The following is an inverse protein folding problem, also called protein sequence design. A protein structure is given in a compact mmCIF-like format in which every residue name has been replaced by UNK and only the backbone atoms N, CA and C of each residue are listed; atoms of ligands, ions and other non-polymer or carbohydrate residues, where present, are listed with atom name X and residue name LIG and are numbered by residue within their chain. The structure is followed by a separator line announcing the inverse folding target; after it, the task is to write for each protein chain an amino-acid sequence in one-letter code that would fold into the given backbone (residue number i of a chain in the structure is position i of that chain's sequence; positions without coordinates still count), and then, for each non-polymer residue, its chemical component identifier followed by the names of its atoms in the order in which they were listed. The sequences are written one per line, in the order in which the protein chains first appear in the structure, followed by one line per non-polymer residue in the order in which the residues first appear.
data_IF_694401530915
#
_entry.id   IF_694401530915
#
_cell.length_a   1.000
_cell.length_b   1.000
_cell.length_c   1.000
_cell.angle_alpha   90.00
_cell.angle_beta   90.00
_cell.angle_gamma   90.00
#
_symmetry.space_group_name_H-M   'P 1'
#
loop_
_entity.id
_entity.type
_entity.pdbx_description
1 polymer ?
#
# COMPACT_ATOMS: atom_id res chain seq x y z
N UNK A 1 -15.04 -26.07 -63.28
CA UNK A 1 -14.38 -25.71 -62.44
C UNK A 1 -14.98 -24.34 -62.01
N UNK A 2 -15.52 -24.61 -61.07
CA UNK A 2 -16.97 -23.36 -60.02
C UNK A 2 -15.97 -22.74 -59.38
N UNK A 3 -16.57 -21.36 -59.90
CA UNK A 3 -15.91 -20.15 -59.15
C UNK A 3 -16.61 -20.10 -57.92
N UNK A 4 -15.66 -20.14 -56.95
CA UNK A 4 -15.82 -19.59 -55.46
C UNK A 4 -15.63 -18.53 -55.26
N UNK A 5 -16.82 -18.16 -55.43
CA UNK A 5 -17.47 -16.22 -54.85
C UNK A 5 -17.11 -16.11 -53.17
N UNK A 6 -16.04 -15.22 -53.15
CA UNK A 6 -16.53 -14.75 -51.81
C UNK A 6 -17.47 -14.35 -51.22
N UNK A 7 -17.65 -14.85 -50.36
CA UNK A 7 -18.89 -14.35 -49.36
C UNK A 7 -18.52 -12.85 -48.72
N UNK A 8 -18.55 -11.45 -49.17
CA UNK A 8 -18.27 -10.21 -48.59
C UNK A 8 -19.17 -10.20 -47.45
N UNK A 9 -18.68 -9.75 -45.95
CA UNK A 9 -18.99 -9.20 -44.86
C UNK A 9 -19.70 -8.48 -45.64
N UNK A 10 -20.56 -7.69 -45.09
CA UNK A 10 -21.22 -6.21 -45.12
C UNK A 10 -20.50 -5.39 -44.01
N UNK A 11 -20.20 -4.43 -44.61
CA UNK A 11 -19.27 -3.47 -43.59
C UNK A 11 -20.00 -2.83 -42.19
N UNK A 12 -19.85 -3.01 -40.82
CA UNK A 12 -20.47 -2.55 -39.67
C UNK A 12 -20.19 -1.37 -39.54
N UNK A 13 -21.68 -1.12 -39.43
CA UNK A 13 -22.26 0.33 -39.01
C UNK A 13 -21.44 1.02 -38.07
N UNK A 14 -20.49 1.94 -38.95
CA UNK A 14 -19.62 2.82 -37.31
C UNK A 14 -20.01 3.62 -36.77
N UNK A 15 -21.00 3.61 -35.79
CA UNK A 15 -21.07 4.30 -34.50
C UNK A 15 -20.70 5.26 -33.93
N UNK A 16 -19.61 6.11 -34.56
CA UNK A 16 -18.78 7.06 -33.94
C UNK A 16 -17.84 6.13 -32.67
N UNK A 17 -16.72 7.57 -32.08
CA UNK A 17 -16.22 6.68 -30.94
C UNK A 17 -17.25 6.70 -29.55
N UNK A 18 -16.75 5.52 -29.27
CA UNK A 18 -17.37 4.67 -28.26
C UNK A 18 -16.60 5.48 -27.31
N UNK A 19 -17.27 6.62 -26.50
CA UNK A 19 -16.92 7.79 -25.50
C UNK A 19 -17.24 7.08 -23.99
N UNK A 20 -17.83 6.16 -24.18
CA UNK A 20 -18.14 5.07 -22.83
C UNK A 20 -17.59 4.48 -22.06
N UNK A 21 -16.45 5.21 -21.26
CA UNK A 21 -15.28 4.66 -20.31
C UNK A 21 -15.99 3.40 -19.15
N UNK A 22 -16.92 3.12 -19.04
CA UNK A 22 -17.96 2.24 -18.26
C UNK A 22 -17.63 0.68 -19.36
N UNK A 23 -17.38 0.75 -19.89
CA UNK A 23 -17.32 -0.21 -21.00
C UNK A 23 -16.10 -1.40 -21.69
N UNK A 24 -15.17 -0.49 -21.19
CA UNK A 24 -13.95 -1.18 -20.79
C UNK A 24 -13.43 -1.61 -19.60
N UNK A 25 -14.43 -1.72 -18.73
CA UNK A 25 -13.94 -2.18 -17.19
C UNK A 25 -15.37 -3.97 -17.29
N UNK A 26 -14.94 -4.41 -18.12
CA UNK A 26 -15.85 -5.57 -18.02
C UNK A 26 -14.53 -6.37 -17.71
N UNK A 27 -15.25 -7.49 -16.64
CA UNK A 27 -14.47 -8.38 -16.15
C UNK A 27 -14.07 -9.75 -16.91
N UNK A 28 -13.18 -9.92 -16.57
CA UNK A 28 -12.20 -10.63 -18.26
C UNK A 28 -12.25 -12.58 -17.55
N UNK A 29 -13.42 -12.36 -16.25
CA UNK A 29 -13.74 -13.40 -16.40
C UNK A 29 -14.81 -14.14 -17.52
N UNK A 30 -15.81 -13.28 -17.87
CA UNK A 30 -16.43 -13.60 -19.10
C UNK A 30 -15.91 -14.25 -20.51
N UNK A 31 -14.58 -14.51 -20.66
CA UNK A 31 -14.41 -15.43 -21.86
C UNK A 31 -14.14 -16.34 -21.72
N UNK A 32 -14.56 -17.24 -19.97
CA UNK A 32 -14.18 -18.58 -20.22
C UNK A 32 -15.08 -19.73 -19.81
N UNK A 33 -16.09 -18.65 -19.96
CA UNK A 33 -17.73 -19.93 -19.71
C UNK A 33 -17.95 -20.00 -20.94
N UNK A 34 -18.30 -21.88 -20.87
CA UNK A 34 -19.19 -22.33 -21.70
C UNK A 34 -20.73 -22.05 -21.64
N UNK A 35 -21.06 -21.61 -23.28
CA UNK A 35 -22.18 -20.76 -23.83
C UNK A 35 -23.53 -21.56 -22.88
N UNK A 36 -23.67 -22.46 -21.95
CA UNK A 36 -24.80 -22.93 -22.07
C UNK A 36 -25.90 -22.45 -20.37
N UNK A 37 -25.39 -21.71 -20.46
CA UNK A 37 -26.43 -21.33 -19.26
C UNK A 37 -26.87 -19.61 -19.71
N UNK A 38 -27.92 -19.39 -19.86
CA UNK A 38 -28.86 -18.13 -20.18
C UNK A 38 -28.73 -17.46 -18.57
N UNK A 39 -27.77 -16.55 -18.20
CA UNK A 39 -27.80 -16.04 -16.81
C UNK A 39 -29.34 -15.42 -17.00
N UNK A 40 -30.26 -15.90 -15.95
CA UNK A 40 -31.53 -14.95 -15.38
C UNK A 40 -31.08 -13.22 -15.00
N UNK A 41 -31.30 -12.52 -15.87
CA UNK A 41 -31.35 -11.01 -15.90
C UNK A 41 -31.59 -9.77 -14.75
N UNK A 42 -32.18 -11.16 -13.73
CA UNK A 42 -32.62 -10.25 -12.59
C UNK A 42 -31.91 -10.17 -11.42
N UNK A 43 -30.65 -11.24 -11.60
CA UNK A 43 -29.95 -11.46 -10.40
C UNK A 43 -28.92 -10.76 -9.91
N UNK A 44 -28.06 -9.77 -11.25
CA UNK A 44 -26.88 -8.98 -11.12
C UNK A 44 -27.15 -7.18 -11.93
N UNK A 45 -28.72 -7.27 -11.36
CA UNK A 45 -28.71 -5.78 -11.44
C UNK A 45 -27.97 -5.29 -10.20
N UNK A 46 -26.94 -4.62 -9.98
CA UNK A 46 -26.99 -3.28 -8.26
C UNK A 46 -28.38 -2.82 -8.59
N UNK A 47 -28.65 -2.32 -7.35
CA UNK A 47 -29.48 -1.70 -6.86
C UNK A 47 -29.95 -0.18 -7.85
N UNK A 48 -31.32 0.15 -8.50
CA UNK A 48 -31.20 1.62 -8.97
C UNK A 48 -30.54 2.52 -7.78
N UNK A 49 -29.61 3.38 -7.93
CA UNK A 49 -28.86 4.09 -7.41
C UNK A 49 -30.04 5.60 -7.60
N UNK A 50 -30.51 5.32 -5.96
CA UNK A 50 -31.57 6.80 -6.22
C UNK A 50 -30.52 8.11 -6.80
N UNK A 51 -31.86 8.92 -7.46
CA UNK A 51 -31.35 10.32 -8.06
C UNK A 51 -31.03 11.45 -6.66
N UNK A 52 -29.06 11.42 -6.08
CA UNK A 52 -29.47 11.60 -4.79
C UNK A 52 -27.98 11.05 -4.11
N UNK A 53 -27.15 9.96 -4.56
CA UNK A 53 -26.33 9.60 -4.31
C UNK A 53 -24.79 10.22 -4.36
N UNK A 54 -24.18 11.20 -3.44
CA UNK A 54 -22.89 11.52 -3.60
C UNK A 54 -21.67 10.89 -4.58
N UNK A 55 -21.34 11.60 -5.59
CA UNK A 55 -20.16 10.93 -6.39
C UNK A 55 -18.78 10.19 -5.40
N UNK A 56 -18.88 11.09 -3.89
CA UNK A 56 -17.87 10.25 -3.29
C UNK A 56 -18.76 9.29 -2.71
N UNK A 57 -19.28 8.84 -2.18
CA UNK A 57 -20.12 7.60 -1.62
C UNK A 57 -19.57 7.18 -2.57
N UNK A 58 -19.98 7.05 -3.97
CA UNK A 58 -19.75 5.90 -4.88
C UNK A 58 -18.39 5.74 -5.27
N UNK A 59 -17.49 6.55 -4.88
CA UNK A 59 -16.22 6.07 -5.40
C UNK A 59 -15.73 5.99 -3.91
N UNK A 60 -15.91 5.75 -2.49
CA UNK A 60 -15.93 4.94 -1.31
C UNK A 60 -16.07 3.31 -1.73
N UNK A 61 -17.35 3.52 -2.28
CA UNK A 61 -17.78 2.13 -2.06
C UNK A 61 -17.17 0.69 -3.40
N UNK A 62 -16.69 1.83 -4.45
CA UNK A 62 -15.84 1.46 -5.74
C UNK A 62 -14.38 0.65 -5.11
N UNK A 63 -13.95 1.86 -4.10
CA UNK A 63 -12.51 1.32 -3.42
C UNK A 63 -12.96 0.23 -2.47
N UNK A 64 -13.96 -0.03 -1.98
CA UNK A 64 -13.56 -1.12 -1.48
C UNK A 64 -13.95 -2.46 -1.82
N UNK A 65 -14.66 -2.72 -3.39
CA UNK A 65 -15.14 -3.67 -3.94
C UNK A 65 -13.69 -3.96 -4.12
N UNK A 66 -12.79 -2.95 -4.76
CA UNK A 66 -11.05 -3.11 -5.61
C UNK A 66 -10.39 -4.17 -4.25
N UNK A 67 -10.86 -3.77 -2.83
CA UNK A 67 -9.70 -4.37 -2.09
C UNK A 67 -10.39 -5.39 -1.64
N UNK A 68 -11.64 -5.51 -1.35
CA UNK A 68 -12.31 -7.04 -1.12
C UNK A 68 -11.72 -8.17 -2.85
N UNK A 69 -12.29 -7.72 -3.60
CA UNK A 69 -11.64 -8.25 -5.04
C UNK A 69 -9.59 -9.06 -4.85
N UNK A 70 -9.34 -8.57 -4.11
CA UNK A 70 -7.94 -8.41 -3.72
C UNK A 70 -7.35 -9.20 -2.95
N UNK A 71 -8.44 -9.14 -1.71
CA UNK A 71 -8.59 -10.30 -0.79
C UNK A 71 -8.81 -11.58 -1.14
N UNK A 72 -9.58 -11.39 -1.87
CA UNK A 72 -10.15 -12.43 -2.42
C UNK A 72 -9.05 -13.45 -3.60
N UNK A 73 -8.61 -12.70 -4.41
CA UNK A 73 -7.10 -13.41 -5.39
C UNK A 73 -6.07 -13.46 -4.36
N UNK A 74 -6.19 -12.89 -3.02
CA UNK A 74 -4.57 -13.52 -2.31
C UNK A 74 -5.21 -14.74 -1.48
N UNK A 75 -6.50 -14.51 -1.13
CA UNK A 75 -7.10 -16.23 -0.44
C UNK A 75 -7.02 -17.05 -1.45
N UNK A 76 -7.56 -17.01 -2.81
CA UNK A 76 -6.84 -17.81 -3.85
C UNK A 76 -5.77 -18.54 -4.21
N UNK A 77 -4.79 -17.51 -3.57
CA UNK A 77 -3.48 -17.87 -4.58
C UNK A 77 -2.73 -18.42 -3.08
N UNK A 78 -3.40 -18.19 -1.78
CA UNK A 78 -2.69 -18.68 -0.47
C UNK A 78 -3.24 -20.06 -1.03
N UNK A 79 -4.25 -20.22 -1.26
CA UNK A 79 -4.86 -22.11 -1.41
C UNK A 79 -3.85 -22.34 -2.03
N UNK A 80 -3.77 -22.20 -3.23
CA UNK A 80 -2.84 -23.33 -4.14
C UNK A 80 -1.59 -23.11 -3.76
N UNK A 81 -1.31 -22.27 -3.06
CA UNK A 81 0.68 -22.67 -2.49
C UNK A 81 0.01 -23.72 -1.67
N UNK A 82 -0.46 -23.79 -0.41
CA UNK A 82 -0.72 -24.75 0.60
C UNK A 82 -1.56 -26.25 -0.05
N UNK A 83 -2.21 -25.91 -1.20
CA UNK A 83 -2.54 -27.25 -1.68
C UNK A 83 -1.48 -28.21 -2.79
N UNK A 84 -0.87 -27.12 -2.92
CA UNK A 84 0.64 -27.46 -3.72
C UNK A 84 1.69 -28.25 -3.08
N UNK A 85 2.19 -27.93 -1.55
CA UNK A 85 2.92 -28.54 -0.91
C UNK A 85 2.42 -29.87 -0.61
N UNK A 86 0.67 -30.00 -0.19
CA UNK A 86 0.54 -31.34 0.23
C UNK A 86 0.36 -32.17 -0.62
N UNK A 87 -0.06 -32.05 -2.28
CA UNK A 87 -0.40 -32.96 -3.54
C UNK A 87 1.59 -33.44 -3.53
N UNK A 88 2.14 -32.73 -2.78
CA UNK A 88 3.96 -33.21 -3.66
C UNK A 88 4.37 -34.46 -2.42
N UNK A 89 4.02 -34.02 -0.77
CA UNK A 89 4.14 -34.78 0.12
C UNK A 89 3.48 -36.31 -0.39
N UNK A 90 2.71 -36.50 -0.96
CA UNK A 90 1.77 -37.86 -0.77
C UNK A 90 2.32 -37.93 -2.01
N UNK A 91 2.87 -37.93 -2.85
CA UNK A 91 3.60 -38.46 -4.50
C UNK A 91 4.57 -38.96 -4.11
N UNK A 92 5.59 -38.96 -3.10
CA UNK A 92 7.22 -39.18 -2.76
C UNK A 92 7.23 -40.64 -1.87
N UNK A 93 6.21 -40.70 -0.95
CA UNK A 93 6.02 -41.91 -0.24
C UNK A 93 6.50 -43.23 -0.92
N UNK A 94 6.23 -43.17 -2.35
CA UNK A 94 6.13 -44.38 -3.21
C UNK A 94 7.39 -44.72 -3.96
N UNK A 95 7.71 -43.60 -3.75
CA UNK A 95 9.42 -44.13 -5.24
C UNK A 95 10.39 -43.91 -4.42
N UNK A 96 10.88 -45.29 -3.92
CA UNK A 96 11.56 -45.72 -3.54
C UNK A 96 13.31 -45.89 -4.33
N UNK A 97 14.43 -44.75 -4.19
CA UNK A 97 15.32 -45.46 -4.41
C UNK A 97 16.05 -44.26 -5.46
N UNK A 98 15.87 -42.75 -5.33
CA UNK A 98 17.60 -42.16 -5.59
C UNK A 98 17.75 -40.94 -4.66
N UNK A 99 18.63 -40.43 -4.15
CA UNK A 99 19.22 -39.49 -3.33
C UNK A 99 19.94 -38.71 -4.30
N UNK A 100 19.08 -37.54 -4.18
CA UNK A 100 19.87 -36.40 -4.58
C UNK A 100 19.56 -35.19 -4.04
N UNK A 101 19.78 -34.89 -2.83
CA UNK A 101 19.21 -33.50 -1.58
C UNK A 101 20.20 -32.77 -2.08
N UNK A 102 19.69 -31.72 -2.64
CA UNK A 102 19.78 -30.12 -3.11
C UNK A 102 19.07 -29.44 -3.76
N UNK A 103 18.17 -29.68 -4.56
CA UNK A 103 16.88 -29.13 -4.97
C UNK A 103 16.25 -27.87 -4.46
N UNK A 104 15.94 -28.25 -3.55
CA UNK A 104 14.77 -27.13 -2.59
C UNK A 104 15.69 -25.64 -2.27
N UNK A 105 16.76 -25.65 -2.37
CA UNK A 105 17.19 -24.28 -2.03
C UNK A 105 17.17 -24.11 -3.21
N UNK A 106 17.71 -23.84 -4.42
CA UNK A 106 17.56 -23.17 -5.72
C UNK A 106 16.04 -22.31 -6.08
N UNK A 107 14.63 -23.17 -5.59
CA UNK A 107 13.76 -22.37 -6.23
C UNK A 107 12.95 -21.33 -5.60
N UNK A 108 13.52 -21.07 -4.19
CA UNK A 108 13.69 -19.31 -3.53
C UNK A 108 14.43 -18.90 -4.21
N UNK A 109 15.14 -19.27 -3.96
CA UNK A 109 16.72 -18.07 -5.15
C UNK A 109 16.00 -17.52 -6.28
N UNK A 110 15.50 -18.66 -7.54
CA UNK A 110 15.04 -18.18 -8.47
C UNK A 110 13.52 -17.57 -8.59
N UNK A 111 12.82 -17.43 -7.18
CA UNK A 111 11.58 -17.01 -7.02
C UNK A 111 11.61 -15.54 -6.82
N UNK A 112 13.10 -15.25 -5.67
CA UNK A 112 13.46 -13.94 -5.16
C UNK A 112 14.01 -13.10 -6.05
N UNK A 113 14.85 -13.53 -7.08
CA UNK A 113 15.66 -13.20 -8.50
C UNK A 113 14.59 -12.53 -8.90
N UNK A 114 13.36 -13.27 -9.67
CA UNK A 114 12.11 -13.03 -10.20
C UNK A 114 11.22 -11.90 -9.59
N UNK A 115 11.29 -11.76 -8.02
CA UNK A 115 10.66 -10.77 -7.57
C UNK A 115 11.30 -9.73 -7.43
N UNK A 116 12.69 -9.52 -7.65
CA UNK A 116 13.15 -8.25 -7.56
C UNK A 116 13.35 -7.58 -9.14
N UNK A 117 13.57 -8.79 -10.30
CA UNK A 117 13.04 -8.25 -11.55
C UNK A 117 11.75 -7.41 -11.59
N UNK A 118 11.11 -8.21 -11.16
CA UNK A 118 9.62 -7.56 -11.55
C UNK A 118 9.86 -6.21 -10.32
N UNK A 119 9.68 -5.84 -9.57
CA UNK A 119 9.90 -4.92 -8.57
C UNK A 119 11.07 -3.78 -9.85
N UNK A 120 12.01 -3.75 -10.24
CA UNK A 120 12.99 -3.22 -10.93
C UNK A 120 11.70 -2.66 -12.28
N UNK A 121 11.58 -3.24 -12.53
CA UNK A 121 10.30 -3.48 -14.22
C UNK A 121 9.10 -2.25 -13.94
N UNK A 122 8.54 -2.83 -12.61
CA UNK A 122 7.56 -1.77 -12.00
C UNK A 122 7.75 -0.49 -11.28
N UNK A 123 9.08 -0.59 -11.20
CA UNK A 123 9.44 1.01 -10.84
C UNK A 123 10.00 1.86 -11.82
N UNK A 124 10.55 1.63 -13.18
CA UNK A 124 10.93 2.03 -14.69
C UNK A 124 9.51 2.39 -14.98
N UNK A 125 8.28 1.59 -14.81
CA UNK A 125 6.99 1.78 -15.58
C UNK A 125 5.89 3.27 -14.62
N UNK A 126 6.53 3.50 -13.28
CA UNK A 126 5.87 4.16 -12.59
C UNK A 126 7.21 5.48 -12.69
N UNK A 127 8.01 5.72 -13.25
CA UNK A 127 8.55 6.61 -13.37
C UNK A 127 8.37 7.09 -15.21
N UNK A 128 8.50 6.18 -15.85
CA UNK A 128 7.61 6.86 -17.36
C UNK A 128 6.64 7.41 -17.49
N UNK A 129 5.00 6.86 -16.32
CA UNK A 129 3.88 7.40 -16.27
C UNK A 129 4.08 9.03 -15.59
N UNK A 130 4.85 8.84 -14.59
CA UNK A 130 5.42 10.33 -13.66
C UNK A 130 6.09 11.62 -14.93
N UNK A 131 6.84 10.46 -15.96
CA UNK A 131 7.19 11.84 -16.65
C UNK A 131 6.70 11.97 -17.99
N UNK A 132 5.66 11.32 -17.85
CA UNK A 132 4.69 11.25 -19.87
C UNK A 132 3.99 12.23 -19.09
N UNK A 133 3.18 12.29 -17.72
CA UNK A 133 2.67 13.09 -17.27
C UNK A 133 3.14 14.55 -16.82
N UNK A 134 4.34 14.34 -16.85
CA UNK A 134 4.81 15.94 -16.71
C UNK A 134 5.46 16.47 -17.68
N UNK A 135 5.06 15.93 -18.81
CA UNK A 135 5.28 16.05 -20.47
C UNK A 135 4.23 16.18 -21.22
N UNK A 136 3.01 16.03 -20.60
CA UNK A 136 1.10 16.41 -21.63
C UNK A 136 0.50 17.89 -20.55
N UNK A 137 1.08 19.30 -20.95
CA UNK A 137 0.43 19.91 -20.08
C UNK A 137 -0.87 20.05 -20.26
N UNK A 138 -1.81 19.36 -20.97
CA UNK A 138 -3.66 19.06 -20.88
C UNK A 138 -3.63 17.91 -19.62
N UNK A 139 -2.84 17.52 -19.13
CA UNK A 139 -2.88 16.51 -17.88
C UNK A 139 -2.48 17.08 -16.69
N UNK A 140 -1.75 17.62 -16.99
CA UNK A 140 -1.39 18.86 -15.60
C UNK A 140 -2.52 20.15 -15.57
N UNK A 141 -3.08 20.72 -16.27
CA UNK A 141 -4.50 20.73 -16.03
C UNK A 141 -5.57 20.17 -15.31
N UNK A 142 -5.31 19.05 -15.83
CA UNK A 142 -6.36 18.20 -15.54
C UNK A 142 -6.67 17.57 -13.54
N UNK A 143 -4.85 17.79 -13.54
CA UNK A 143 -4.36 17.62 -11.89
C UNK A 143 -4.42 18.76 -10.90
N UNK A 144 -4.35 20.13 -11.65
CA UNK A 144 -4.57 21.43 -11.16
C UNK A 144 -6.05 21.65 -10.31
N UNK A 145 -7.10 20.72 -11.32
CA UNK A 145 -8.58 20.73 -10.67
C UNK A 145 -8.74 19.98 -9.34
N UNK A 146 -8.27 18.79 -9.48
CA UNK A 146 -8.13 17.51 -8.21
C UNK A 146 -6.93 18.58 -7.21
N UNK A 147 -6.11 19.36 -7.41
CA UNK A 147 -5.31 19.96 -6.56
C UNK A 147 -6.00 21.33 -6.24
N UNK A 148 -7.38 21.93 -5.83
CA UNK A 148 -8.15 22.42 -5.63
C UNK A 148 -8.75 22.21 -4.07
N UNK A 149 -7.96 21.66 -3.43
CA UNK A 149 -7.92 21.65 -1.89
C UNK A 149 -6.05 21.59 -1.24
N UNK A 150 -6.22 22.76 -0.70
CA UNK A 150 -5.00 23.15 -0.13
C UNK A 150 -5.30 22.70 1.34
N UNK A 151 -4.13 21.90 1.15
CA UNK A 151 -3.23 21.61 2.49
C UNK A 151 -1.65 21.01 2.41
N UNK A 152 -0.94 21.09 1.39
CA UNK A 152 0.38 20.25 1.20
C UNK A 152 0.99 21.53 0.44
N UNK A 153 2.12 22.21 1.16
CA UNK A 153 3.40 22.98 0.33
C UNK A 153 3.13 24.23 0.71
N UNK A 154 2.29 25.20 1.14
CA UNK A 154 3.39 26.51 1.28
C UNK A 154 3.00 27.01 3.15
N UNK A 155 3.54 26.18 3.84
CA UNK A 155 4.04 27.34 5.18
C UNK A 155 5.35 26.76 5.60
N UNK A 156 6.49 27.37 5.01
CA UNK A 156 7.69 27.06 6.07
C UNK A 156 8.41 28.54 5.31
N UNK A 157 7.86 29.35 6.02
CA UNK A 157 8.83 31.02 6.02
C UNK A 157 8.40 31.99 6.71
N UNK A 158 7.77 32.18 7.99
CA UNK A 158 7.04 33.50 8.43
C UNK A 158 5.92 33.19 9.00
N UNK A 159 5.77 32.34 10.44
CA UNK A 159 5.17 32.99 11.47
C UNK A 159 5.88 32.79 12.79
N UNK A 160 6.42 33.22 13.33
CA UNK A 160 6.77 33.04 14.94
C UNK A 160 5.40 33.35 15.56
N UNK A 161 4.75 32.42 15.92
CA UNK A 161 4.01 32.81 17.63
C UNK A 161 2.67 33.05 17.24
N UNK A 162 2.10 32.25 17.34
CA UNK A 162 0.69 31.89 18.11
C UNK A 162 0.02 30.70 18.43
N UNK A 163 -0.25 30.60 19.77
CA UNK A 163 -1.04 29.59 20.33
C UNK A 163 -2.35 29.32 19.75
N UNK A 164 -3.04 28.23 18.46
CA UNK A 164 -3.77 28.52 18.21
C UNK A 164 -4.63 26.83 18.12
N UNK A 165 -5.10 26.33 19.61
CA UNK A 165 -5.88 25.28 19.73
C UNK A 165 -7.29 24.80 18.85
N UNK A 166 -6.97 23.83 17.77
CA UNK A 166 -8.36 23.32 17.16
C UNK A 166 -8.52 22.15 17.44
N UNK A 167 -9.62 21.82 18.35
CA UNK A 167 -10.24 20.92 18.57
C UNK A 167 -10.82 19.93 17.92
N UNK A 168 -10.66 18.91 17.22
CA UNK A 168 -11.98 18.01 16.73
C UNK A 168 -11.35 15.94 16.34
N UNK A 169 -10.12 15.68 16.76
CA UNK A 169 -10.04 14.40 17.11
C UNK A 169 -9.33 14.15 18.38
N UNK A 170 -10.15 13.49 19.24
CA UNK A 170 -9.80 13.03 20.32
C UNK A 170 -8.77 11.41 19.94
N UNK A 171 -8.00 12.19 19.23
CA UNK A 171 -6.72 11.31 19.34
C UNK A 171 -5.66 11.80 20.34
N UNK A 172 -5.07 10.09 21.09
CA UNK A 172 -3.67 10.81 21.46
C UNK A 172 -2.57 11.37 21.29
N UNK A 173 -2.77 12.47 21.57
CA UNK A 173 -1.32 12.91 21.70
C UNK A 173 0.06 12.40 21.89
N UNK A 174 0.93 12.19 20.96
CA UNK A 174 2.12 11.93 21.54
C UNK A 174 3.36 13.19 21.09
N UNK A 175 4.31 13.34 22.36
CA UNK A 175 5.19 14.37 22.52
C UNK A 175 6.41 13.51 22.51
N UNK A 176 7.30 14.35 21.94
CA UNK A 176 8.70 13.44 21.46
C UNK A 176 9.67 14.16 22.15
N UNK A 177 10.37 14.04 23.14
CA UNK A 177 11.42 14.91 24.22
C UNK A 177 12.57 13.88 23.95
N UNK A 178 13.79 14.64 23.34
CA UNK A 178 14.71 14.02 22.76
C UNK A 178 16.04 14.58 24.07
N UNK A 179 17.08 13.43 24.67
CA UNK A 179 18.01 13.85 25.48
C UNK A 179 19.27 13.68 24.55
N UNK A 180 20.08 14.61 23.95
CA UNK A 180 21.10 14.44 23.49
C UNK A 180 21.99 15.65 23.88
N UNK A 181 23.50 15.02 23.97
CA UNK A 181 25.08 16.23 23.94
C UNK A 181 24.73 17.01 22.57
N UNK A 182 24.30 16.22 21.50
CA UNK A 182 24.16 16.64 20.18
C UNK A 182 23.40 17.18 19.50
N UNK A 183 23.11 18.15 17.72
CA UNK A 183 22.24 18.32 17.16
C UNK A 183 21.40 17.15 16.82
N UNK A 184 20.39 17.03 17.09
CA UNK A 184 19.47 16.12 16.75
C UNK A 184 17.75 16.57 16.30
N UNK A 185 17.26 15.81 15.39
CA UNK A 185 15.43 15.90 15.10
C UNK A 185 14.67 14.57 14.94
N UNK A 186 14.00 14.96 15.78
CA UNK A 186 13.28 13.86 16.51
C UNK A 186 11.41 13.89 15.45
N UNK A 187 10.92 12.92 14.86
CA UNK A 187 9.88 13.35 13.86
C UNK A 187 8.88 12.30 14.36
N UNK A 188 7.72 12.13 14.73
CA UNK A 188 6.79 11.18 14.71
C UNK A 188 5.63 11.01 14.20
N UNK A 189 5.24 9.81 13.50
CA UNK A 189 4.00 9.83 12.61
C UNK A 189 3.02 8.66 13.02
N UNK A 190 2.22 9.27 13.07
CA UNK A 190 1.31 8.30 13.65
C UNK A 190 0.35 8.05 12.59
N UNK A 191 -0.39 6.32 12.31
CA UNK A 191 -1.06 5.96 11.37
C UNK A 191 -2.43 5.81 11.76
N UNK A 192 -3.24 6.13 11.41
CA UNK A 192 -4.78 5.78 12.62
C UNK A 192 -5.32 6.89 13.55
N UNK A 193 -6.78 7.11 13.21
CA UNK A 193 -7.67 7.92 13.99
C UNK A 193 -7.91 6.59 15.50
N UNK A 194 -7.43 7.34 16.52
CA UNK A 194 -8.76 7.97 17.58
C UNK A 194 -8.79 6.50 18.28
N UNK A 195 -7.99 5.39 18.27
CA UNK A 195 -8.47 4.57 19.81
C UNK A 195 -7.17 4.98 20.43
N UNK A 196 -7.59 5.30 21.89
CA UNK A 196 -6.34 5.15 23.06
C UNK A 196 -5.26 3.92 22.85
N UNK A 197 -4.33 3.50 22.73
CA UNK A 197 -2.95 2.21 22.73
C UNK A 197 -2.52 2.28 23.57
N UNK A 198 -1.90 1.21 23.96
CA UNK A 198 -0.65 1.28 24.47
C UNK A 198 0.83 1.42 23.54
N UNK A 199 1.26 2.68 23.29
CA UNK A 199 2.69 2.33 22.86
C UNK A 199 3.71 1.39 22.74
N UNK A 200 4.12 0.57 22.27
CA UNK A 200 5.56 0.16 22.50
C UNK A 200 6.81 0.39 21.25
N UNK A 201 7.81 0.53 21.64
CA UNK A 201 8.65 1.15 20.42
C UNK A 201 9.72 0.18 20.72
N UNK A 202 10.07 -0.73 19.40
CA UNK A 202 11.31 -1.55 19.45
C UNK A 202 12.90 -0.30 19.84
N UNK A 203 13.59 -1.05 19.51
CA UNK A 203 15.05 -0.15 19.32
C UNK A 203 14.98 0.59 18.18
N UNK A 204 15.68 2.09 17.95
CA UNK A 204 15.97 2.08 16.17
C UNK A 204 17.00 2.08 15.77
N UNK A 205 16.53 1.69 14.93
CA UNK A 205 18.15 0.81 14.24
C UNK A 205 18.39 1.88 12.52
N UNK A 206 19.48 1.99 12.04
CA UNK A 206 19.95 2.37 11.28
C UNK A 206 19.69 1.69 9.79
N UNK A 207 19.45 2.08 8.92
CA UNK A 207 19.62 1.94 7.34
C UNK A 207 21.12 0.43 8.01
N UNK A 208 22.09 0.94 8.11
CA UNK A 208 23.19 0.26 7.89
C UNK A 208 23.14 -0.45 9.01
N UNK A 209 23.48 -2.26 8.77
CA UNK A 209 23.75 -3.19 10.00
C UNK A 209 24.79 -2.79 10.97
N UNK A 210 26.14 -2.38 10.52
CA UNK A 210 26.91 -2.36 11.22
C UNK A 210 26.86 -1.28 12.44
N UNK A 211 25.89 -0.47 12.17
CA UNK A 211 25.87 0.88 13.45
C UNK A 211 24.90 0.16 14.76
N UNK A 212 24.88 1.07 15.77
CA UNK A 212 24.52 0.23 16.70
C UNK A 212 23.26 0.92 16.88
N UNK A 213 21.81 0.03 17.41
CA UNK A 213 20.31 0.79 17.06
C UNK A 213 20.58 1.60 18.82
N UNK A 214 19.51 2.19 18.35
CA UNK A 214 18.82 2.94 19.71
C UNK A 214 18.60 2.80 20.67
N UNK A 215 18.67 2.31 21.94
CA UNK A 215 17.86 1.23 22.87
C UNK A 215 17.54 2.35 23.92
N UNK A 216 17.64 3.65 24.16
CA UNK A 216 17.74 4.43 25.21
C UNK A 216 16.27 5.07 24.84
N UNK A 217 15.26 4.41 25.07
CA UNK A 217 13.99 4.76 24.58
C UNK A 217 12.93 4.79 25.53
N UNK A 218 12.09 5.63 26.09
CA UNK A 218 11.87 5.47 27.36
C UNK A 218 10.08 5.98 27.39
N UNK A 219 9.11 5.30 27.64
CA UNK A 219 7.63 5.58 26.89
C UNK A 219 6.81 6.24 28.55
N UNK A 220 6.69 7.95 28.57
CA UNK A 220 6.67 8.08 29.91
C UNK A 220 4.91 8.51 29.45
N UNK A 221 4.09 8.58 30.64
CA UNK A 221 2.51 9.23 30.42
C UNK A 221 2.62 10.91 30.73
N UNK A 222 2.21 11.77 29.59
CA UNK A 222 2.40 12.93 29.77
C UNK A 222 1.96 13.37 30.95
N UNK A 223 2.25 14.58 31.66
CA UNK A 223 2.04 15.43 32.70
C UNK A 223 0.73 16.24 31.96
N UNK A 224 0.30 16.03 31.14
CA UNK A 224 -1.18 17.11 30.62
C UNK A 224 -2.12 16.17 30.70
N UNK A 225 -2.09 14.80 30.88
CA UNK A 225 -3.25 13.64 31.17
C UNK A 225 -4.13 13.20 29.85
N UNK A 226 -3.65 13.56 29.14
CA UNK A 226 -4.09 12.72 27.36
C UNK A 226 -3.73 12.98 26.50
N UNK A 227 -2.05 12.21 27.02
CA UNK A 227 -0.87 12.49 25.80
C UNK A 227 0.35 11.10 26.50
N UNK A 228 0.88 10.49 25.50
CA UNK A 228 2.68 10.08 25.96
C UNK A 228 3.64 10.77 25.56
N UNK A 229 5.19 11.08 26.39
CA UNK A 229 6.15 11.36 26.00
C UNK A 229 6.66 10.29 25.54
N UNK A 230 7.65 10.45 24.84
CA UNK A 230 8.35 9.68 24.12
C UNK A 230 9.71 10.09 24.16
N UNK A 231 10.51 9.42 25.44
CA UNK A 231 11.75 10.00 25.77
C UNK A 231 12.85 8.92 24.99
N UNK A 232 13.77 9.93 23.63
CA UNK A 232 14.59 9.41 23.49
C UNK A 232 15.88 9.48 23.94
N UNK A 233 16.67 8.57 24.52
CA UNK A 233 18.35 9.22 25.12
C UNK A 233 19.36 8.26 24.18
N UNK A 234 20.01 9.49 23.33
CA UNK A 234 20.84 9.12 22.48
C UNK A 234 22.66 9.60 23.03
N UNK A 235 22.87 7.87 23.04
CA UNK A 235 24.73 8.01 23.37
C UNK A 235 24.97 9.27 22.64
N UNK A 236 26.04 9.37 23.55
CA UNK A 236 27.57 10.65 22.73
C UNK A 236 28.45 9.64 21.60
N UNK A 237 28.98 8.58 22.27
CA UNK A 237 29.36 7.65 21.20
C UNK A 237 28.26 7.61 19.90
N UNK A 238 27.13 7.34 19.87
CA UNK A 238 26.32 7.06 18.51
C UNK A 238 26.39 7.94 17.30
N UNK A 239 26.79 7.02 16.40
CA UNK A 239 27.48 7.77 15.16
C UNK A 239 26.39 8.57 14.29
N UNK A 240 26.42 9.62 13.83
CA UNK A 240 25.72 10.43 13.11
C UNK A 240 24.99 9.55 11.87
N UNK A 241 23.76 10.08 11.77
CA UNK A 241 22.72 9.18 10.95
C UNK A 241 21.65 9.18 10.71
N UNK A 242 20.66 8.08 10.15
CA UNK A 242 19.10 8.60 10.27
C UNK A 242 19.00 6.94 11.09
N UNK A 243 17.82 6.74 12.21
CA UNK A 243 17.56 5.73 12.64
C UNK A 243 15.62 5.65 12.87
N UNK A 244 15.65 4.70 12.21
CA UNK A 244 14.17 4.73 12.22
C UNK A 244 13.73 3.20 13.41
N UNK A 245 11.99 3.55 13.52
CA UNK A 245 11.53 2.07 14.47
C UNK A 245 9.90 2.55 14.08
N UNK A 246 9.48 0.99 14.43
CA UNK A 246 7.94 1.52 14.37
C UNK A 246 7.31 1.35 15.90
N UNK A 247 6.40 2.63 15.64
CA UNK A 247 5.35 2.80 17.15
C UNK A 247 4.56 1.73 16.60
N UNK A 248 4.54 0.41 18.06
CA UNK A 248 3.51 -0.51 17.86
C UNK A 248 2.36 -0.45 19.05
N UNK A 249 0.69 -1.43 18.74
CA UNK A 249 0.32 -1.53 19.75
C UNK A 249 0.86 -2.42 21.09
N UNK A 250 0.80 -2.46 22.19
CA UNK A 250 1.62 -3.59 23.01
C UNK A 250 0.36 -4.51 23.03
N UNK A 251 -0.57 -4.21 22.82
CA UNK A 251 -1.92 -5.23 23.11
C UNK A 251 -1.94 -5.89 22.39
N UNK A 252 -1.53 -5.48 21.06
CA UNK A 252 -2.18 -6.33 19.73
C UNK A 252 -0.94 -6.81 18.61
N UNK A 253 0.15 -6.19 19.11
CA UNK A 253 1.61 -5.88 17.78
C UNK A 253 1.47 -4.68 16.76
N UNK A 254 0.08 -4.78 16.48
CA UNK A 254 -0.08 -3.89 15.22
C UNK A 254 0.84 -2.54 14.94
N UNK A 255 1.47 -2.36 13.70
CA UNK A 255 2.02 -0.78 14.21
C UNK A 255 0.99 -0.07 13.73
N UNK A 256 1.23 1.04 15.13
CA UNK A 256 0.54 2.59 14.36
C UNK A 256 1.17 3.61 13.77
N UNK A 257 2.57 3.37 13.71
CA UNK A 257 3.55 4.98 13.39
C UNK A 257 4.76 4.44 13.18
N UNK A 258 5.49 5.42 12.97
CA UNK A 258 7.03 5.47 12.93
C UNK A 258 7.71 6.59 13.69
N UNK A 259 9.01 6.23 14.51
CA UNK A 259 9.67 7.79 15.14
C UNK A 259 10.85 7.30 14.05
N UNK A 260 11.57 8.49 13.61
CA UNK A 260 12.51 8.84 13.31
C UNK A 260 13.21 9.90 13.68
N UNK A 261 14.48 9.29 13.67
CA UNK A 261 15.71 10.15 14.32
C UNK A 261 16.88 10.48 13.56
N UNK A 262 17.36 11.92 13.52
CA UNK A 262 18.41 12.19 12.43
C UNK A 262 19.33 12.63 13.41
N UNK A 263 20.55 12.07 14.00
CA UNK A 263 21.28 12.94 14.05
C UNK A 263 22.54 13.37 13.26
N UNK A 264 23.01 14.71 14.03
CA UNK A 264 24.05 15.56 12.67
C UNK A 264 25.37 15.34 13.25
N UNK A 265 26.44 15.18 12.81
CA UNK A 265 27.81 14.98 12.53
C UNK A 265 28.30 16.39 12.93
#
# INVERSE_FOLDING_TARGET
MSDRERLRRADPERTGPIRDFTTYFRDTASWNMPSSQTPDPAADQPPPLEPGDDPIAYGVALGYQVVEEHIRQGYRAAHTLRNGTDAQQHAHRNSSKQPNTNQSGADLGDFLTRAVHLYQDAGSLVLDVVEQVAQNPRLQSALSFVRSDDAFSQANAADAGAVGATAGGQGQRIGVELITARPAQARAELHGASASFTPMLDELRAPDKHTPPLTGIQILPDTSGNGIMLQVKVPDEQPAGIYSGLILDAASGEPRGTLCVRLSG
#
